data_IF_007861252873
#
_entry.id   IF_007861252873
#
_cell.length_a   1.000
_cell.length_b   1.000
_cell.length_c   1.000
_cell.angle_alpha   90.00
_cell.angle_beta   90.00
_cell.angle_gamma   90.00
#
_symmetry.space_group_name_H-M   'P 1'
#
loop_
_entity.id
_entity.type
_entity.pdbx_description
1 polymer ?
#
# COMPACT_ATOMS: atom_id res chain seq x y z
N UNK A 1 -1.66 -21.02 11.44
CA UNK A 1 -0.69 -19.68 12.03
C UNK A 1 -0.67 -18.58 10.78
N UNK A 2 -1.63 -17.40 11.40
CA UNK A 2 -1.52 -16.29 10.53
C UNK A 2 -0.18 -15.32 10.58
N UNK A 3 0.71 -15.43 9.13
CA UNK A 3 1.77 -14.63 8.76
C UNK A 3 1.03 -13.24 7.86
N UNK A 4 1.80 -12.02 9.33
CA UNK A 4 1.76 -10.91 8.17
C UNK A 4 2.78 -10.41 7.93
N UNK A 5 2.86 -9.72 6.48
CA UNK A 5 4.65 -8.72 6.27
C UNK A 5 4.18 -7.28 6.17
N UNK A 6 5.11 -6.89 6.44
CA UNK A 6 4.91 -5.19 6.56
C UNK A 6 5.48 -4.81 5.21
N UNK A 7 4.66 -3.79 4.42
CA UNK A 7 4.95 -3.60 2.61
C UNK A 7 5.15 -2.18 3.05
N UNK A 8 6.10 -1.46 2.32
CA UNK A 8 6.30 -0.30 1.86
C UNK A 8 5.73 0.14 0.36
N UNK A 9 4.34 0.71 0.65
CA UNK A 9 3.48 1.39 -0.66
C UNK A 9 4.03 2.50 -0.90
N UNK A 10 4.04 2.87 -2.55
CA UNK A 10 3.97 4.24 -2.81
C UNK A 10 2.65 4.69 -3.30
N UNK A 11 2.04 5.99 -2.68
CA UNK A 11 0.75 6.73 -3.30
C UNK A 11 1.34 7.99 -3.22
N UNK A 12 1.17 8.43 -4.40
CA UNK A 12 1.64 9.82 -4.73
C UNK A 12 0.91 10.93 -4.42
N UNK A 13 -0.36 10.73 -4.40
CA UNK A 13 -1.57 11.22 -4.23
C UNK A 13 -2.23 11.68 -2.49
N UNK A 14 -1.35 10.53 -1.84
CA UNK A 14 -1.87 10.46 -0.29
C UNK A 14 -3.05 10.04 -0.13
N UNK A 15 -3.99 9.55 -1.04
CA UNK A 15 -5.23 8.81 -0.87
C UNK A 15 -5.40 7.77 -0.12
N UNK A 16 -4.50 6.77 0.56
CA UNK A 16 -5.15 6.28 1.44
C UNK A 16 -4.70 6.67 2.89
N UNK A 17 -6.01 6.22 3.34
CA UNK A 17 -5.80 7.04 5.06
C UNK A 17 -5.31 5.72 6.14
N UNK A 18 -4.94 6.00 7.33
CA UNK A 18 -4.54 5.22 8.24
C UNK A 18 -6.00 4.33 8.39
N UNK A 19 -5.86 2.97 8.72
CA UNK A 19 -7.25 2.15 8.60
C UNK A 19 -7.68 1.91 7.32
N UNK A 20 -7.18 2.31 5.99
CA UNK A 20 -8.12 1.77 4.80
C UNK A 20 -7.74 0.26 4.71
N UNK A 21 -8.42 -0.20 3.88
CA UNK A 21 -7.83 -1.75 3.10
C UNK A 21 -7.78 -1.14 2.03
N UNK A 22 -6.41 -1.29 1.19
CA UNK A 22 -5.74 -0.82 0.13
C UNK A 22 -5.44 -2.40 -0.52
N UNK A 23 -5.29 -1.95 -1.95
CA UNK A 23 -4.73 -3.09 -2.92
C UNK A 23 -3.83 -2.23 -3.69
N UNK A 24 -2.32 -3.33 -3.18
CA UNK A 24 -0.93 -2.61 -3.45
C UNK A 24 -0.36 -3.88 -4.74
N UNK A 25 0.20 -3.42 -5.57
CA UNK A 25 0.61 -4.05 -6.97
C UNK A 25 2.44 -4.03 -6.78
N UNK A 26 3.19 -4.75 -6.95
CA UNK A 26 5.01 -5.33 -7.48
C UNK A 26 4.63 -3.78 -8.26
N UNK A 27 5.87 -2.95 -8.31
CA UNK A 27 6.44 -2.13 -8.97
C UNK A 27 7.59 -1.33 -8.99
N UNK A 28 8.35 -0.93 -9.74
CA UNK A 28 9.87 -0.84 -10.29
C UNK A 28 10.08 -0.50 -8.59
N UNK A 29 11.43 -0.77 -8.49
CA UNK A 29 11.89 0.17 -7.09
C UNK A 29 11.79 1.84 -6.97
N UNK A 30 11.06 2.11 -6.57
CA UNK A 30 10.95 3.96 -6.37
C UNK A 30 11.55 4.32 -4.99
N UNK A 31 12.26 3.62 -4.31
CA UNK A 31 12.96 3.78 -3.24
C UNK A 31 14.23 2.82 -2.59
N UNK A 32 14.98 2.76 -1.62
CA UNK A 32 15.64 1.79 -1.28
C UNK A 32 14.67 0.61 -0.43
N UNK A 33 13.17 0.72 0.01
CA UNK A 33 12.50 -0.15 0.15
C UNK A 33 10.86 -0.06 -0.38
N UNK A 34 10.78 1.11 -0.97
CA UNK A 34 9.66 0.93 -1.86
C UNK A 34 9.32 0.68 -2.94
N UNK A 35 8.71 -1.04 -2.96
CA UNK A 35 8.47 -1.55 -4.11
C UNK A 35 6.95 -2.02 -4.51
N UNK A 36 6.13 -1.32 -3.71
CA UNK A 36 5.10 -1.82 -4.01
C UNK A 36 3.84 0.15 -4.37
N UNK A 37 3.20 0.03 -5.21
CA UNK A 37 2.40 0.84 -5.53
C UNK A 37 1.02 0.62 -5.07
N UNK A 38 0.54 1.81 -4.72
CA UNK A 38 -0.80 1.90 -4.46
C UNK A 38 -1.75 1.33 -5.95
N UNK A 39 -2.99 0.76 -6.09
CA UNK A 39 -3.99 0.68 -7.13
C UNK A 39 -5.42 1.01 -6.53
N UNK A 40 -5.81 0.87 -5.52
CA UNK A 40 -6.72 0.98 -5.44
C UNK A 40 -7.51 1.28 -3.82
N UNK A 41 -8.14 1.71 -3.43
CA UNK A 41 -8.55 1.99 -1.94
C UNK A 41 -10.06 0.76 -2.04
N UNK A 42 -9.97 -0.19 -1.10
CA UNK A 42 -10.98 -1.23 -1.59
C UNK A 42 -12.12 -0.64 -0.25
N UNK A 43 -11.76 -0.16 0.53
CA UNK A 43 -12.60 -0.05 1.78
C UNK A 43 -11.56 1.09 2.93
N UNK A 44 -12.80 2.46 2.87
CA UNK A 44 -12.36 3.74 3.83
C UNK A 44 -12.58 3.24 5.18
N UNK A 45 -11.98 3.21 6.12
CA UNK A 45 -12.32 3.64 7.01
C UNK A 45 -13.29 4.65 7.72
N UNK A 46 -14.09 4.01 8.51
CA UNK A 46 -15.72 4.93 8.72
C UNK A 46 -15.38 6.02 10.02
#
# INVERSE_FOLDING_TARGET
MRTSTRLHAHDESNNAGTGDTVRVIESRPLSATKRWRLVEVVERAR
#
